data_IF_267597755627
#
_entry.id   IF_267597755627
#
_cell.length_a   1.000
_cell.length_b   1.000
_cell.length_c   1.000
_cell.angle_alpha   90.00
_cell.angle_beta   90.00
_cell.angle_gamma   90.00
#
_symmetry.space_group_name_H-M   'P 1'
#
loop_
_entity.id
_entity.type
_entity.pdbx_description
1 polymer ?
#
# COMPACT_ATOMS: atom_id res chain seq x y z
N UNK A 1 34.87 -8.84 15.86
CA UNK A 1 33.45 -8.22 16.04
C UNK A 1 33.43 -6.94 15.82
N UNK A 2 32.32 -6.85 15.05
CA UNK A 2 31.70 -5.28 14.24
C UNK A 2 32.09 -4.29 13.66
N UNK A 3 32.08 -4.42 12.23
CA UNK A 3 32.30 -3.61 11.27
C UNK A 3 31.02 -3.23 10.56
N UNK A 4 29.66 -3.55 11.01
CA UNK A 4 28.60 -2.82 10.28
C UNK A 4 28.50 -1.53 10.32
N UNK A 5 29.13 -0.57 9.13
CA UNK A 5 29.06 0.76 8.64
C UNK A 5 27.26 0.73 8.23
N UNK A 6 26.88 1.69 9.21
CA UNK A 6 25.81 2.47 8.61
C UNK A 6 25.68 3.57 7.69
N UNK A 7 24.78 3.37 6.34
CA UNK A 7 24.37 4.08 5.44
C UNK A 7 23.49 5.66 6.13
N UNK A 8 23.98 6.69 5.84
CA UNK A 8 22.42 7.40 7.16
C UNK A 8 21.77 7.62 5.73
N UNK A 9 20.37 7.87 6.07
CA UNK A 9 18.97 8.29 5.56
C UNK A 9 19.04 9.72 5.24
N UNK A 10 19.14 9.75 4.02
CA UNK A 10 18.55 10.87 3.43
C UNK A 10 18.68 10.60 1.99
N UNK A 11 17.46 11.06 1.09
CA UNK A 11 16.91 11.29 0.02
C UNK A 11 16.10 9.72 -0.75
N UNK A 12 15.05 10.05 0.05
CA UNK A 12 13.55 9.03 0.30
C UNK A 12 13.59 8.10 -0.89
N UNK A 13 13.65 6.76 -0.79
CA UNK A 13 12.76 5.73 -1.86
C UNK A 13 12.78 4.50 -0.81
N UNK A 14 11.64 3.76 -1.18
CA UNK A 14 11.34 3.11 -0.07
C UNK A 14 11.59 1.77 -0.22
N UNK A 15 11.96 0.80 1.06
CA UNK A 15 13.00 -0.02 1.45
C UNK A 15 12.01 -1.22 1.56
N UNK A 16 12.36 -1.98 0.59
CA UNK A 16 11.34 -3.66 0.82
C UNK A 16 12.21 -4.54 1.51
N UNK A 17 11.45 -5.08 2.32
CA UNK A 17 11.67 -6.27 2.86
C UNK A 17 10.76 -7.84 2.56
N UNK A 18 12.04 -8.82 1.99
CA UNK A 18 11.49 -9.41 0.79
C UNK A 18 10.25 -10.46 1.07
N UNK A 19 9.60 -10.40 2.05
CA UNK A 19 8.21 -11.68 2.54
C UNK A 19 7.31 -11.06 2.56
N UNK A 20 6.64 -10.51 1.48
CA UNK A 20 5.47 -9.77 1.10
C UNK A 20 4.85 -9.32 -0.30
N UNK A 21 3.51 -9.12 -0.73
CA UNK A 21 3.24 -8.41 -1.93
C UNK A 21 3.63 -7.06 -1.56
N UNK A 22 4.15 -6.28 -2.49
CA UNK A 22 4.27 -4.51 -2.03
C UNK A 22 3.50 -3.86 -3.46
N UNK A 23 2.53 -2.98 -3.15
CA UNK A 23 2.38 -2.11 -4.32
C UNK A 23 2.85 -0.53 -4.44
N UNK A 24 3.20 0.26 -5.48
CA UNK A 24 3.81 1.10 -5.23
C UNK A 24 2.77 2.32 -6.14
N UNK A 25 2.30 3.61 -5.85
CA UNK A 25 1.10 4.10 -6.75
C UNK A 25 2.33 5.33 -7.28
N UNK A 26 2.24 5.34 -8.69
CA UNK A 26 2.87 6.55 -9.12
C UNK A 26 1.69 7.50 -10.00
N UNK A 27 2.04 8.70 -10.13
CA UNK A 27 1.40 10.01 -10.59
C UNK A 27 1.93 10.51 -11.90
N UNK A 28 1.08 10.73 -13.06
CA UNK A 28 2.03 11.51 -14.20
C UNK A 28 2.32 13.20 -13.49
N UNK A 29 2.90 13.53 -14.25
CA UNK A 29 3.18 15.34 -13.99
C UNK A 29 1.85 15.88 -14.70
N UNK A 30 1.11 15.75 -15.19
CA UNK A 30 0.30 16.08 -16.30
C UNK A 30 -0.76 15.08 -17.01
N UNK A 31 -2.17 15.72 -16.88
CA UNK A 31 -2.79 14.95 -18.38
C UNK A 31 -1.93 14.36 -19.20
N UNK A 32 -2.29 12.95 -19.65
CA UNK A 32 -1.60 12.25 -20.70
C UNK A 32 0.04 12.56 -20.86
N UNK A 33 0.82 12.68 -19.90
CA UNK A 33 2.42 12.89 -19.66
C UNK A 33 2.94 11.69 -20.19
N UNK A 34 3.83 10.93 -20.33
CA UNK A 34 4.31 10.42 -19.88
C UNK A 34 5.23 10.03 -18.86
N UNK A 35 5.77 11.35 -18.73
CA UNK A 35 6.49 11.94 -17.24
C UNK A 35 6.07 11.77 -15.79
N UNK A 36 6.61 10.78 -14.47
CA UNK A 36 6.33 10.73 -13.60
C UNK A 36 6.34 12.16 -12.41
N UNK A 37 5.57 12.40 -12.08
CA UNK A 37 5.63 13.26 -10.57
C UNK A 37 6.61 12.71 -9.54
N UNK A 38 7.39 13.54 -8.82
CA UNK A 38 8.26 13.47 -7.76
C UNK A 38 7.10 12.57 -6.77
N UNK A 39 7.85 11.45 -6.48
CA UNK A 39 7.26 10.84 -5.17
C UNK A 39 8.37 10.08 -4.01
N UNK A 40 8.50 10.13 -3.25
CA UNK A 40 8.84 9.22 -1.92
C UNK A 40 8.94 7.56 -2.42
N UNK A 41 8.06 7.23 -3.19
CA UNK A 41 7.84 5.90 -3.38
C UNK A 41 9.12 5.77 -4.34
N UNK A 42 9.74 6.49 -5.33
CA UNK A 42 10.36 6.63 -6.18
C UNK A 42 11.51 7.26 -6.13
N UNK A 43 12.85 5.94 -5.73
CA UNK A 43 13.11 5.10 -6.43
C UNK A 43 12.49 3.71 -5.13
N UNK A 44 12.73 2.79 -6.15
CA UNK A 44 11.91 1.64 -4.78
C UNK A 44 13.22 0.69 -4.96
N UNK A 45 13.58 0.72 -2.96
CA UNK A 45 14.55 -0.04 -2.88
C UNK A 45 14.10 -1.54 -2.18
N UNK A 46 15.50 -1.83 -2.12
CA UNK A 46 15.54 -3.40 -0.96
C UNK A 46 16.41 -3.06 -0.17
N UNK A 47 15.67 -3.37 1.02
CA UNK A 47 16.99 -3.50 2.36
C UNK A 47 17.85 -4.07 2.26
N UNK A 48 19.39 -3.53 2.25
CA UNK A 48 20.44 -3.85 2.38
C UNK A 48 20.99 -5.55 3.26
N UNK A 49 21.34 -6.26 2.61
CA UNK A 49 21.79 -7.33 2.88
C UNK A 49 22.92 -7.87 2.16
N UNK A 50 23.94 -9.10 2.74
CA UNK A 50 25.49 -8.90 2.25
C UNK A 50 24.65 -9.75 0.50
N UNK A 51 23.52 -10.27 0.82
CA UNK A 51 23.38 -11.06 -0.29
C UNK A 51 22.71 -10.22 -1.56
N UNK A 52 22.44 -8.95 -1.75
CA UNK A 52 21.83 -7.86 -2.19
C UNK A 52 22.73 -7.41 -3.39
N UNK A 53 23.71 -7.87 -2.88
CA UNK A 53 24.74 -6.97 -4.59
C UNK A 53 24.62 -7.52 -5.75
N UNK A 54 23.73 -8.72 -5.90
CA UNK A 54 24.01 -8.93 -7.33
C UNK A 54 22.36 -9.56 -7.63
N UNK A 55 21.75 -8.87 -7.55
CA UNK A 55 19.88 -9.01 -7.94
C UNK A 55 19.76 -7.69 -9.40
N UNK A 56 19.04 -8.53 -9.40
CA UNK A 56 18.13 -7.94 -10.95
C UNK A 56 16.81 -8.03 -10.75
N UNK A 57 16.47 -6.66 -11.68
CA UNK A 57 14.66 -6.52 -11.61
C UNK A 57 14.48 -7.03 -12.77
N UNK A 58 12.81 -7.63 -12.58
CA UNK A 58 12.97 -8.07 -14.16
C UNK A 58 10.90 -7.51 -14.12
N UNK A 59 10.11 -6.93 -15.03
CA UNK A 59 8.89 -6.71 -15.46
C UNK A 59 8.33 -7.63 -16.40
N UNK A 60 7.67 -8.27 -15.42
CA UNK A 60 7.42 -10.20 -15.84
C UNK A 60 8.04 -10.73 -16.18
N UNK A 61 7.93 -10.98 -17.46
CA UNK A 61 9.46 -12.21 -18.44
C UNK A 61 10.51 -11.54 -18.51
N UNK A 62 10.64 -10.14 -19.16
CA UNK A 62 11.37 -9.32 -19.31
C UNK A 62 12.62 -9.15 -18.58
N UNK A 63 13.80 -9.10 -18.73
CA UNK A 63 14.50 -8.28 -17.69
C UNK A 63 14.35 -7.04 -18.02
N UNK A 64 14.46 -6.22 -16.76
CA UNK A 64 14.65 -5.15 -16.72
C UNK A 64 16.27 -4.87 -16.44
N UNK A 65 17.04 -3.80 -17.21
CA UNK A 65 18.31 -3.42 -17.03
C UNK A 65 18.63 -2.42 -15.87
N UNK A 66 18.11 -3.42 -14.52
CA UNK A 66 18.93 -2.13 -13.55
C UNK A 66 19.36 -3.38 -12.46
N UNK A 67 20.59 -3.09 -12.60
CA UNK A 67 21.45 -3.60 -11.80
C UNK A 67 22.00 -3.10 -10.31
N UNK A 68 21.64 -3.48 -8.93
CA UNK A 68 21.48 -2.87 -7.96
C UNK A 68 20.45 -3.10 -6.85
N UNK A 69 20.70 -2.45 -5.59
CA UNK A 69 19.07 -2.47 -4.53
C UNK A 69 18.05 -1.57 -4.75
N UNK A 70 18.50 -0.69 -6.36
CA UNK A 70 17.15 0.48 -6.20
C UNK A 70 16.80 0.48 -7.58
N UNK A 71 15.56 0.20 -7.84
CA UNK A 71 14.96 0.53 -8.90
C UNK A 71 13.87 2.29 -9.25
N UNK A 72 14.40 3.11 -10.00
CA UNK A 72 14.37 4.14 -10.26
C UNK A 72 12.78 3.76 -11.56
N UNK A 73 12.11 4.58 -11.79
CA UNK A 73 11.07 3.94 -12.48
C UNK A 73 10.77 5.77 -13.25
N UNK A 74 10.88 5.41 -14.58
CA UNK A 74 10.99 7.02 -15.14
C UNK A 74 9.75 7.29 -16.51
N UNK A 75 8.77 6.83 -16.41
CA UNK A 75 7.76 7.02 -17.00
C UNK A 75 6.63 5.79 -16.84
N UNK A 76 5.44 6.75 -16.82
CA UNK A 76 3.95 6.22 -16.88
C UNK A 76 3.69 4.55 -17.59
N UNK A 77 4.38 4.43 -18.65
CA UNK A 77 4.40 3.40 -19.15
C UNK A 77 5.40 2.28 -18.16
N UNK A 78 5.71 2.59 -17.07
CA UNK A 78 6.84 1.48 -16.38
C UNK A 78 5.68 0.31 -15.34
N UNK A 79 4.66 0.92 -15.04
CA UNK A 79 3.17 0.22 -15.04
C UNK A 79 3.33 -1.40 -15.12
N UNK A 80 3.37 -1.97 -14.04
CA UNK A 80 2.73 -3.18 -13.93
C UNK A 80 3.96 -4.26 -12.45
N UNK A 81 4.25 -5.41 -13.02
CA UNK A 81 4.63 -6.54 -12.18
C UNK A 81 5.87 -6.98 -11.53
N UNK A 82 6.87 -6.28 -10.68
CA UNK A 82 8.02 -6.63 -11.24
C UNK A 82 8.34 -7.47 -10.18
N UNK A 83 9.16 -8.21 -10.13
CA UNK A 83 10.26 -9.03 -9.30
C UNK A 83 11.86 -9.10 -9.22
N UNK A 84 12.42 -9.54 -8.48
CA UNK A 84 13.73 -9.24 -8.30
C UNK A 84 14.24 -10.89 -8.10
N UNK A 85 15.47 -11.23 -8.90
CA UNK A 85 16.09 -12.40 -9.18
C UNK A 85 17.57 -12.01 -9.02
N UNK A 86 17.66 -13.39 -8.44
CA UNK A 86 19.62 -13.44 -8.20
C UNK A 86 19.77 -14.42 -9.63
N UNK A 87 20.93 -13.43 -9.66
CA UNK A 87 22.01 -13.35 -11.28
C UNK A 87 22.21 -14.93 -11.26
N UNK A 88 22.91 -15.86 -10.65
CA UNK A 88 23.09 -17.20 -10.46
C UNK A 88 22.16 -18.22 -10.24
N UNK A 89 20.99 -17.55 -9.55
CA UNK A 89 19.78 -18.57 -9.09
C UNK A 89 18.57 -17.96 -10.06
N UNK A 90 18.35 -18.27 -11.49
CA UNK A 90 17.01 -17.64 -12.08
C UNK A 90 16.01 -18.60 -11.73
N UNK A 91 15.89 -19.66 -11.09
CA UNK A 91 14.67 -20.30 -10.58
C UNK A 91 14.37 -20.14 -9.09
N UNK A 92 15.46 -19.58 -8.53
CA UNK A 92 15.22 -19.19 -6.83
C UNK A 92 15.34 -17.83 -6.89
N UNK A 93 14.32 -16.69 -7.36
CA UNK A 93 14.17 -15.38 -7.31
C UNK A 93 13.60 -15.16 -5.74
N UNK A 94 13.74 -13.60 -5.63
CA UNK A 94 13.23 -13.88 -3.83
C UNK A 94 11.53 -13.74 -4.82
N UNK A 95 10.34 -14.07 -4.29
CA UNK A 95 8.96 -14.20 -5.00
C UNK A 95 8.68 -12.98 -4.03
N UNK A 96 9.01 -11.94 -4.46
CA UNK A 96 8.32 -10.62 -3.60
C UNK A 96 7.54 -10.27 -4.95
N UNK A 97 6.94 -9.85 -4.97
CA UNK A 97 5.74 -9.42 -6.24
C UNK A 97 5.65 -7.68 -6.20
N UNK A 98 5.88 -6.94 -6.96
CA UNK A 98 6.08 -5.14 -6.58
C UNK A 98 4.60 -5.08 -7.53
N UNK A 99 3.97 -4.55 -7.64
CA UNK A 99 3.18 -3.94 -8.55
C UNK A 99 3.41 -2.44 -8.29
N UNK A 100 3.68 -2.04 -9.61
CA UNK A 100 3.63 -0.49 -9.89
C UNK A 100 2.52 0.04 -10.45
N UNK A 101 1.70 0.71 -9.61
CA UNK A 101 0.27 1.16 -10.67
C UNK A 101 0.61 2.63 -10.56
N UNK A 102 0.43 2.99 -12.15
CA UNK A 102 0.11 4.41 -12.23
C UNK A 102 -1.25 4.84 -12.59
N UNK A 103 -1.44 5.66 -12.00
CA UNK A 103 -2.67 6.93 -12.05
C UNK A 103 -2.45 7.25 -13.42
N UNK A 104 -4.27 7.15 -13.69
CA UNK A 104 -4.66 8.20 -15.33
C UNK A 104 -4.08 9.66 -15.06
N UNK A 105 -4.60 10.32 -13.92
CA UNK A 105 -4.77 11.39 -13.56
C UNK A 105 -2.84 12.50 -12.72
N UNK A 106 -2.72 13.19 -12.70
CA UNK A 106 -1.81 13.69 -11.79
C UNK A 106 -2.30 13.63 -10.02
N UNK A 107 -1.85 13.34 -9.22
CA UNK A 107 -2.41 13.59 -7.67
C UNK A 107 -2.96 14.57 -7.35
N UNK A 108 -4.36 13.93 -7.05
CA UNK A 108 -5.60 14.67 -6.40
C UNK A 108 -6.31 14.80 -7.07
N UNK A 109 -6.40 13.98 -8.29
CA UNK A 109 -6.88 14.52 -9.66
C UNK A 109 -7.93 12.83 -9.89
N UNK A 110 -8.60 12.75 -10.13
CA UNK A 110 -9.45 11.85 -11.41
C UNK A 110 -9.97 12.31 -12.52
N UNK A 111 -9.74 10.51 -13.38
CA UNK A 111 -10.31 10.47 -15.10
C UNK A 111 -11.97 10.30 -14.91
N UNK A 112 -12.71 11.79 -15.69
CA UNK A 112 -13.70 11.73 -16.32
C UNK A 112 -13.84 11.96 -17.38
N UNK A 113 -14.83 11.15 -18.17
CA UNK A 113 -15.10 11.71 -19.75
C UNK A 113 -13.78 12.28 -20.24
N UNK A 114 -12.47 11.55 -20.05
CA UNK A 114 -11.49 11.78 -20.60
C UNK A 114 -10.67 12.73 -20.18
N UNK A 115 -11.17 13.56 -19.33
CA UNK A 115 -10.51 14.76 -19.00
C UNK A 115 -10.00 14.78 -17.43
N UNK A 116 -9.06 14.79 -17.00
CA UNK A 116 -8.82 14.99 -15.38
C UNK A 116 -9.14 16.56 -15.03
N UNK A 117 -9.91 15.75 -13.60
CA UNK A 117 -11.10 17.24 -12.43
C UNK A 117 -10.24 17.41 -11.56
N UNK A 118 -10.12 18.08 -10.71
CA UNK A 118 -9.33 18.38 -9.47
C UNK A 118 -10.84 17.59 -8.06
N UNK A 119 -10.17 17.04 -7.48
CA UNK A 119 -11.09 17.19 -6.37
C UNK A 119 -11.61 18.16 -5.62
N UNK A 120 -12.52 18.25 -5.44
CA UNK A 120 -13.60 19.53 -4.18
C UNK A 120 -12.93 19.05 -3.00
N UNK A 121 -11.84 20.39 -2.80
CA UNK A 121 -11.01 19.97 -1.37
C UNK A 121 -11.66 19.66 -0.27
N UNK A 122 -13.54 20.24 -0.41
CA UNK A 122 -14.50 20.04 0.61
C UNK A 122 -14.68 18.00 0.87
N UNK A 123 -14.53 17.44 -0.27
CA UNK A 123 -14.45 16.19 0.24
C UNK A 123 -13.24 15.24 -0.31
N UNK A 124 -12.54 15.29 0.93
CA UNK A 124 -11.07 14.36 0.93
C UNK A 124 -11.61 13.04 1.10
N UNK A 125 -11.14 11.92 0.83
CA UNK A 125 -10.70 10.66 1.32
C UNK A 125 -10.39 10.18 2.49
N UNK A 126 -11.41 9.89 3.84
CA UNK A 126 -11.23 10.08 5.30
C UNK A 126 -10.79 8.63 5.75
N UNK A 127 -9.91 8.37 6.63
CA UNK A 127 -9.68 7.17 7.42
C UNK A 127 -8.91 6.56 6.54
N UNK A 128 -8.02 6.95 5.77
CA UNK A 128 -7.00 6.39 4.54
C UNK A 128 -7.95 5.56 3.26
N UNK A 129 -8.54 5.92 3.30
CA UNK A 129 -9.32 5.70 1.57
C UNK A 129 -8.27 6.61 0.55
N UNK A 130 -8.55 5.79 -0.42
CA UNK A 130 -7.83 5.94 -1.66
C UNK A 130 -8.92 6.49 -2.94
N UNK A 131 -8.42 8.07 -3.23
CA UNK A 131 -9.20 8.09 -4.65
C UNK A 131 -8.86 7.08 -5.65
N UNK A 132 -10.39 6.59 -6.33
CA UNK A 132 -9.92 5.72 -7.47
C UNK A 132 -9.62 6.31 -8.88
N UNK A 133 -9.09 6.10 -9.46
CA UNK A 133 -8.54 5.51 -10.97
C UNK A 133 -9.95 5.42 -11.81
N UNK A 134 -10.44 6.85 -12.42
CA UNK A 134 -11.70 7.15 -13.41
C UNK A 134 -13.04 7.22 -12.98
N UNK A 135 -12.87 7.26 -11.08
CA UNK A 135 -14.13 7.12 -10.74
C UNK A 135 -14.12 8.49 -9.33
N UNK A 136 -15.31 8.89 -9.24
CA UNK A 136 -15.33 10.49 -8.25
C UNK A 136 -15.48 9.98 -6.71
N UNK A 137 -15.16 9.00 -6.59
CA UNK A 137 -15.44 8.16 -5.14
C UNK A 137 -14.14 7.34 -4.74
N UNK A 138 -14.46 7.29 -3.57
CA UNK A 138 -12.98 6.51 -2.91
C UNK A 138 -13.18 5.02 -2.70
N UNK A 139 -12.17 4.96 -2.81
CA UNK A 139 -12.01 3.79 -2.07
C UNK A 139 -11.95 3.60 -0.48
N UNK A 140 -12.83 2.76 0.01
CA UNK A 140 -12.73 2.98 1.38
C UNK A 140 -12.30 1.91 1.98
N UNK A 141 -11.57 1.80 3.11
CA UNK A 141 -10.66 0.93 3.70
C UNK A 141 -11.42 0.03 4.59
N UNK A 142 -11.71 -1.06 4.89
CA UNK A 142 -13.17 -1.74 5.87
C UNK A 142 -13.24 -1.08 6.82
N UNK A 143 -14.20 -1.37 7.25
CA UNK A 143 -14.95 -0.67 8.90
C UNK A 143 -15.43 0.86 7.87
N UNK A 144 -15.31 1.21 6.80
CA UNK A 144 -15.83 2.81 6.42
C UNK A 144 -16.17 2.44 5.03
N UNK A 145 -17.25 3.47 4.94
CA UNK A 145 -18.34 3.15 3.77
C UNK A 145 -18.39 4.68 3.11
N UNK A 146 -19.38 4.97 2.47
CA UNK A 146 -19.95 6.32 2.12
C UNK A 146 -19.44 7.26 0.81
N UNK A 147 -19.31 8.47 0.26
CA UNK A 147 -18.89 8.74 -1.18
C UNK A 147 -17.09 8.93 -0.32
N UNK A 148 -16.96 9.47 1.09
CA UNK A 148 -15.62 9.57 1.25
C UNK A 148 -15.23 9.21 2.15
N UNK A 149 -15.65 7.97 2.50
CA UNK A 149 -14.80 6.71 3.60
C UNK A 149 -15.27 7.65 5.15
N UNK A 150 -16.00 8.29 5.49
CA UNK A 150 -16.56 9.12 6.65
C UNK A 150 -17.38 8.21 7.23
N UNK A 151 -18.31 7.42 6.68
CA UNK A 151 -19.04 6.71 7.78
C UNK A 151 -18.46 5.11 7.87
N UNK A 152 -18.99 5.09 9.35
CA UNK A 152 -18.24 3.47 9.98
C UNK A 152 -19.70 2.42 9.65
N UNK A 153 -18.65 1.45 9.21
CA UNK A 153 -19.64 0.02 8.67
C UNK A 153 -19.36 -0.65 9.71
N UNK A 154 -20.62 -0.79 10.73
CA UNK A 154 -20.59 -1.86 11.87
C UNK A 154 -20.08 -1.08 13.01
N UNK A 155 -20.61 -0.89 14.01
CA UNK A 155 -20.19 -0.90 15.61
C UNK A 155 -19.78 -1.95 15.45
N UNK A 156 -18.30 -2.39 16.46
CA UNK A 156 -17.67 -3.56 16.21
C UNK A 156 -18.98 -4.64 16.89
N UNK A 157 -19.25 -5.42 16.43
CA UNK A 157 -18.95 -6.98 16.70
C UNK A 157 -18.16 -7.39 15.45
N UNK A 158 -17.66 -8.50 16.06
CA UNK A 158 -17.37 -9.71 14.69
C UNK A 158 -18.17 -10.41 14.64
N UNK A 159 -18.19 -10.90 13.18
CA UNK A 159 -17.18 -10.95 12.24
C UNK A 159 -16.53 -10.26 11.83
N UNK A 160 -15.35 -10.02 11.56
CA UNK A 160 -15.02 -8.43 10.54
C UNK A 160 -14.74 -8.59 9.44
N UNK A 161 -15.77 -7.92 8.69
CA UNK A 161 -16.04 -8.19 7.32
C UNK A 161 -14.61 -7.40 6.19
N UNK A 162 -14.47 -8.50 4.78
CA UNK A 162 -13.83 -7.59 4.10
C UNK A 162 -14.09 -6.59 3.12
N UNK A 163 -15.03 -5.83 3.31
CA UNK A 163 -15.29 -4.70 3.30
C UNK A 163 -16.80 -3.75 3.72
N UNK A 164 -16.86 -3.32 2.74
CA UNK A 164 -18.01 -2.03 2.70
C UNK A 164 -19.51 -2.41 2.92
N UNK A 165 -19.82 -2.90 4.19
CA UNK A 165 -21.02 -3.38 4.13
C UNK A 165 -21.45 -5.30 4.70
N UNK A 166 -21.93 -5.63 5.16
CA UNK A 166 -22.20 -7.39 5.60
C UNK A 166 -23.01 -7.88 4.06
N UNK A 167 -23.34 -7.20 3.55
CA UNK A 167 -23.74 -7.68 2.33
C UNK A 167 -22.68 -8.67 1.35
N UNK A 168 -21.29 -7.95 1.90
CA UNK A 168 -20.45 -8.88 0.99
C UNK A 168 -20.25 -10.90 1.35
N UNK A 169 -20.65 -11.03 2.66
CA UNK A 169 -20.88 -12.24 3.03
C UNK A 169 -19.22 -13.05 3.44
N UNK A 170 -18.56 -12.13 3.13
CA UNK A 170 -16.72 -12.59 3.67
C UNK A 170 -16.12 -12.17 4.71
N UNK A 171 -16.22 -12.63 5.68
CA UNK A 171 -15.19 -12.66 6.65
C UNK A 171 -14.01 -12.98 6.75
N UNK A 172 -13.08 -12.32 7.68
CA UNK A 172 -11.70 -13.06 8.16
C UNK A 172 -11.93 -14.49 8.03
N UNK A 173 -12.18 -14.76 8.92
CA UNK A 173 -12.89 -16.33 8.89
C UNK A 173 -12.88 -17.31 7.75
N UNK A 174 -13.38 -16.78 6.95
CA UNK A 174 -13.81 -17.37 5.97
C UNK A 174 -12.37 -17.99 4.85
N UNK A 175 -11.39 -16.94 5.34
CA UNK A 175 -9.86 -16.88 4.20
C UNK A 175 -8.99 -18.27 5.10
N UNK A 176 -8.21 -18.80 3.87
CA UNK A 176 -7.74 -19.90 4.32
C UNK A 176 -6.32 -19.91 5.57
N UNK A 177 -7.05 -20.79 6.58
CA UNK A 177 -6.42 -20.56 7.78
C UNK A 177 -7.40 -20.13 9.15
N UNK A 178 -8.57 -19.63 8.43
CA UNK A 178 -9.19 -19.16 9.64
C UNK A 178 -8.95 -18.13 10.62
N UNK A 179 -8.96 -16.69 10.10
CA UNK A 179 -8.25 -15.58 10.66
C UNK A 179 -9.20 -14.87 11.22
N UNK A 180 -8.88 -14.62 12.68
CA UNK A 180 -10.69 -13.70 13.55
C UNK A 180 -10.48 -12.33 13.24
N UNK A 181 -9.08 -11.98 12.66
CA UNK A 181 -9.31 -10.23 12.67
C UNK A 181 -7.99 -10.40 11.31
N UNK A 182 -8.04 -10.85 10.40
CA UNK A 182 -7.69 -10.66 8.89
C UNK A 182 -5.82 -10.18 9.64
N UNK A 183 -5.39 -11.20 9.78
CA UNK A 183 -4.41 -10.97 10.55
C UNK A 183 -3.50 -12.06 9.75
N UNK A 184 -2.17 -11.90 9.23
CA UNK A 184 -1.60 -12.15 8.10
C UNK A 184 -1.76 -11.74 6.22
N UNK A 185 -3.05 -11.24 6.67
CA UNK A 185 -3.60 -10.58 5.24
C UNK A 185 -3.72 -9.20 4.72
N UNK A 186 -3.79 -9.50 3.52
CA UNK A 186 -3.72 -7.92 2.83
C UNK A 186 -5.24 -7.75 2.55
N UNK A 187 -5.51 -6.43 2.17
CA UNK A 187 -6.47 -6.00 1.40
C UNK A 187 -5.99 -5.04 0.08
N UNK A 188 -6.67 -5.78 -0.99
CA UNK A 188 -6.41 -5.48 -1.78
C UNK A 188 -7.41 -5.28 -3.01
N UNK A 189 -7.94 -4.19 -3.27
CA UNK A 189 -9.20 -3.48 -3.87
C UNK A 189 -8.99 -3.01 -4.80
N UNK A 190 -7.95 -3.25 -5.92
CA UNK A 190 -7.82 -3.31 -7.29
C UNK A 190 -7.55 -1.93 -8.07
N UNK A 191 -7.02 -1.01 -7.32
CA UNK A 191 -6.78 0.25 -7.80
C UNK A 191 -5.53 1.19 -7.31
N UNK A 192 -5.81 2.43 -7.70
CA UNK A 192 -4.69 3.26 -6.65
C UNK A 192 -4.78 3.03 -5.29
N UNK A 193 -5.50 2.48 -4.05
CA UNK A 193 -5.20 1.69 -3.47
C UNK A 193 -4.40 0.59 -3.31
N UNK A 194 -3.92 0.01 -3.84
CA UNK A 194 -3.08 -1.25 -4.18
C UNK A 194 -3.68 -2.51 -3.37
N UNK A 195 -2.05 -3.05 -2.36
CA UNK A 195 -2.40 -4.42 -1.98
C UNK A 195 -2.18 -3.55 -0.47
N UNK A 196 -3.06 -3.61 0.94
CA UNK A 196 -1.88 -3.03 1.71
C UNK A 196 -2.61 -3.76 3.36
N UNK A 197 -2.11 -4.25 4.04
CA UNK A 197 -2.32 -4.75 5.67
C UNK A 197 -3.62 -4.75 5.97
N UNK A 198 -4.49 -5.51 6.26
CA UNK A 198 -5.88 -4.85 7.02
C UNK A 198 -5.43 -4.03 7.98
N UNK A 199 -6.93 -3.47 8.46
CA UNK A 199 -6.55 -2.06 9.65
C UNK A 199 -5.81 -3.16 10.59
N UNK A 200 -5.63 -2.34 11.75
CA UNK A 200 -4.64 -2.78 12.90
C UNK A 200 -3.66 -3.75 12.70
N UNK A 201 -3.17 -3.41 11.36
CA UNK A 201 -1.89 -4.89 11.40
C UNK A 201 -1.29 -3.86 10.68
N UNK A 202 0.41 -4.37 10.54
CA UNK A 202 1.16 -3.44 9.47
C UNK A 202 2.45 -4.88 9.03
N UNK A 203 3.18 -3.78 8.17
CA UNK A 203 4.61 -4.95 8.56
C UNK A 203 4.79 -5.88 7.14
N UNK A 204 5.64 -6.40 6.83
CA UNK A 204 6.05 -6.83 5.43
C UNK A 204 5.24 -8.29 5.42
N UNK A 205 4.58 -8.86 6.65
CA UNK A 205 3.55 -9.84 6.88
C UNK A 205 2.04 -9.72 7.62
N UNK A 206 1.64 -8.64 7.80
CA UNK A 206 0.34 -8.32 8.28
C UNK A 206 0.41 -8.56 9.67
N UNK A 207 1.43 -9.13 9.98
CA UNK A 207 1.15 -9.86 11.59
C UNK A 207 1.51 -9.40 12.84
N UNK A 208 2.20 -7.73 12.73
CA UNK A 208 2.37 -7.35 14.02
C UNK A 208 0.95 -6.19 13.94
N UNK A 209 0.70 -5.60 14.93
CA UNK A 209 -0.01 -5.27 15.88
C UNK A 209 0.26 -3.54 15.47
N UNK A 210 -1.22 -2.61 15.25
CA UNK A 210 -0.31 -1.00 15.62
C UNK A 210 0.16 -0.63 16.83
N UNK A 211 1.16 -0.06 16.23
CA UNK A 211 1.86 0.69 17.69
C UNK A 211 1.15 1.40 18.57
N UNK A 212 1.23 1.63 19.32
CA UNK A 212 0.04 2.28 20.62
C UNK A 212 -0.07 3.96 19.95
N UNK A 213 -1.07 4.26 19.78
CA UNK A 213 -1.17 5.55 19.31
C UNK A 213 -1.82 5.51 17.99
N UNK A 214 -1.84 4.95 17.24
CA UNK A 214 -1.85 4.88 15.94
C UNK A 214 -2.95 3.23 15.68
N UNK A 215 -3.26 3.93 14.34
CA UNK A 215 -4.80 2.88 13.80
C UNK A 215 -4.75 3.00 12.45
N UNK A 216 -5.65 2.01 11.99
CA UNK A 216 -6.38 2.21 10.44
C UNK A 216 -5.07 1.23 9.66
N UNK A 217 -5.10 0.92 8.14
CA UNK A 217 -4.90 0.48 7.37
C UNK A 217 -3.31 0.73 7.59
N UNK A 218 -2.24 -0.26 7.75
CA UNK A 218 -0.93 -0.18 7.43
C UNK A 218 -0.15 0.80 8.58
N UNK A 219 -1.41 1.36 9.56
CA UNK A 219 -1.45 1.77 11.11
C UNK A 219 -0.79 3.72 10.60
N UNK A 220 -1.27 3.78 9.38
CA UNK A 220 -0.81 4.85 8.72
C UNK A 220 -1.80 6.50 9.95
N UNK A 221 -2.54 5.94 10.42
CA UNK A 221 -3.58 7.35 10.88
C UNK A 221 -2.98 7.25 12.68
N UNK A 222 -3.17 8.54 13.26
CA UNK A 222 -2.79 8.53 14.25
C UNK A 222 -3.75 8.65 15.36
N UNK A 223 -4.41 8.34 16.30
CA UNK A 223 -5.37 8.71 17.04
C UNK A 223 -5.16 10.13 18.05
N UNK A 224 -6.81 10.50 18.43
CA UNK A 224 -6.60 11.99 18.82
C UNK A 224 -5.28 12.51 19.95
N UNK A 225 -4.95 13.69 20.07
CA UNK A 225 -3.46 13.71 21.08
C UNK A 225 -4.10 13.58 22.57
N UNK A 226 -5.26 13.40 23.05
CA UNK A 226 -5.96 12.87 24.36
C UNK A 226 -6.32 11.12 24.50
N UNK A 227 -5.90 10.43 23.27
CA UNK A 227 -6.30 9.21 23.40
C UNK A 227 -5.39 8.32 23.14
N UNK A 228 -4.27 7.73 23.45
CA UNK A 228 -3.27 7.15 22.89
C UNK A 228 -3.80 5.95 23.21
N UNK A 229 -5.13 5.63 23.24
CA UNK A 229 -5.58 4.39 23.73
C UNK A 229 -7.05 4.16 22.79
N UNK A 230 -6.77 5.03 21.45
CA UNK A 230 -7.93 3.88 20.69
C UNK A 230 -7.80 3.33 20.24
N UNK A 231 -8.86 2.22 19.56
CA UNK A 231 -9.21 0.82 19.13
C UNK A 231 -7.92 0.68 17.82
N UNK A 232 -7.30 -0.05 17.42
CA UNK A 232 -6.13 0.44 16.29
C UNK A 232 -6.60 -0.35 14.78
N UNK A 233 -8.19 -0.59 15.05
CA UNK A 233 -8.86 -1.19 13.81
C UNK A 233 -9.40 -0.04 12.99
N UNK A 234 -10.48 1.12 13.85
CA UNK A 234 -11.17 1.99 13.37
C UNK A 234 -11.41 3.19 14.23
N UNK A 235 -10.13 3.40 15.03
CA UNK A 235 -9.69 4.30 15.84
C UNK A 235 -10.68 5.08 16.85
N UNK A 236 -11.84 4.27 17.13
CA UNK A 236 -12.79 4.46 18.60
C UNK A 236 -12.38 4.26 19.58
N UNK A 237 -12.67 4.89 20.44
CA UNK A 237 -12.45 5.13 21.52
C UNK A 237 -12.46 3.51 22.35
N UNK A 238 -11.49 2.58 23.34
CA UNK A 238 -11.68 1.50 23.67
C UNK A 238 -12.13 2.10 25.14
N UNK A 239 -13.21 0.98 25.34
CA UNK A 239 -13.76 1.09 26.92
C UNK A 239 -12.62 1.14 27.73
N UNK A 240 -12.21 1.73 28.69
CA UNK A 240 -11.60 1.77 30.11
C UNK A 240 -11.60 1.26 30.93
#
# INVERSE_FOLDING_TARGET
MARGGRIPINGIGMFLNTKGVYTVTLYPVEEGSTELAPSDDNPIGVAWTPGCQNIRWCKGKRRNINTGPRLTLTSTKDAGIYTIQRRNRKKRGWFVQIEVIVASCPEGQWLTNDVCKNRLKQYPCMNGGVEKDAEETCTCPPFFAGYDCEDRVNDPPEPFALGAGTDSGLFCGDLDGGSTKCRGYLYCPGNLFGCKCFPGWFGNNCDKPCPKGKWGIECSLTCPKNNMHCNRFDGSDTPV
#
